data_IF_676119006872
#
_entry.id   IF_676119006872
#
_cell.length_a   1.000
_cell.length_b   1.000
_cell.length_c   1.000
_cell.angle_alpha   90.00
_cell.angle_beta   90.00
_cell.angle_gamma   90.00
#
_symmetry.space_group_name_H-M   'P 1'
#
loop_
_entity.id
_entity.type
_entity.pdbx_description
1 polymer ?
#
# COMPACT_ATOMS: atom_id res chain seq x y z
N UNK A 1 42.51 -27.98 24.71
CA UNK A 1 41.30 -29.16 24.02
C UNK A 1 40.37 -28.29 23.82
N UNK A 2 39.41 -28.10 24.65
CA UNK A 2 38.06 -27.60 24.71
C UNK A 2 37.57 -26.12 23.12
N UNK A 3 38.84 -25.67 23.61
CA UNK A 3 38.68 -24.67 22.34
C UNK A 3 38.68 -25.42 20.47
N UNK A 4 39.08 -26.33 20.62
CA UNK A 4 38.99 -26.89 19.10
C UNK A 4 37.92 -27.56 18.56
N UNK A 5 36.81 -28.28 20.09
CA UNK A 5 35.68 -28.73 19.66
C UNK A 5 34.37 -28.17 19.33
N UNK A 6 35.07 -26.67 20.05
CA UNK A 6 33.95 -25.50 20.08
C UNK A 6 33.87 -24.84 18.74
N UNK A 7 35.07 -24.22 18.24
CA UNK A 7 35.31 -23.80 17.10
C UNK A 7 34.47 -25.09 16.08
N UNK A 8 34.80 -26.67 16.19
CA UNK A 8 34.44 -27.04 15.35
C UNK A 8 32.54 -27.57 15.33
N UNK A 9 32.16 -27.04 16.36
CA UNK A 9 30.44 -26.75 16.69
C UNK A 9 30.10 -25.35 15.90
N UNK A 10 30.86 -24.88 16.03
CA UNK A 10 30.67 -23.09 15.31
C UNK A 10 30.43 -22.96 13.93
N UNK A 11 31.45 -23.68 13.37
CA UNK A 11 31.73 -23.98 11.91
C UNK A 11 30.66 -24.92 11.23
N UNK A 12 30.04 -25.88 12.19
CA UNK A 12 28.99 -26.82 11.34
C UNK A 12 27.33 -25.89 12.03
N UNK A 13 27.34 -25.30 12.93
CA UNK A 13 26.64 -24.17 12.89
C UNK A 13 26.10 -23.03 11.74
N UNK A 14 27.50 -22.35 11.37
CA UNK A 14 27.53 -21.76 10.62
C UNK A 14 27.02 -22.47 8.72
N UNK A 15 27.64 -23.33 8.83
CA UNK A 15 27.41 -24.28 7.80
C UNK A 15 25.54 -24.76 7.53
N UNK A 16 25.18 -25.12 8.54
CA UNK A 16 23.78 -25.05 9.06
C UNK A 16 22.83 -23.85 8.46
N UNK A 17 23.20 -22.89 8.83
CA UNK A 17 22.36 -21.44 9.25
C UNK A 17 22.99 -20.97 7.43
N UNK A 18 23.89 -21.30 6.61
CA UNK A 18 24.21 -20.82 5.17
C UNK A 18 23.14 -22.16 4.34
N UNK A 19 23.30 -23.20 4.49
CA UNK A 19 22.30 -23.85 3.94
C UNK A 19 20.55 -23.60 4.18
N UNK A 20 20.47 -23.06 5.30
CA UNK A 20 19.04 -22.86 5.65
C UNK A 20 18.41 -21.36 4.94
N UNK A 21 19.69 -20.39 4.51
CA UNK A 21 19.70 -18.73 4.07
C UNK A 21 19.26 -19.01 2.98
N UNK A 22 20.70 -19.98 1.81
CA UNK A 22 20.43 -20.60 0.35
C UNK A 22 18.75 -21.55 0.53
N UNK A 23 17.95 -21.88 0.74
CA UNK A 23 17.24 -22.27 0.74
C UNK A 23 15.82 -21.55 0.78
N UNK A 24 16.20 -20.59 1.52
CA UNK A 24 14.90 -18.90 1.61
C UNK A 24 15.13 -18.29 0.71
N UNK A 25 16.36 -18.19 0.13
CA UNK A 25 16.55 -17.28 -1.37
C UNK A 25 16.29 -18.03 -2.24
N UNK A 26 15.68 -19.57 -2.37
CA UNK A 26 15.61 -19.53 -3.48
C UNK A 26 13.89 -20.04 -3.67
N UNK A 27 13.35 -19.81 -2.36
CA UNK A 27 12.06 -20.10 -1.85
C UNK A 27 11.53 -18.33 -2.27
N UNK A 28 12.09 -16.98 -1.76
CA UNK A 28 12.04 -16.07 -2.12
C UNK A 28 12.01 -15.65 -3.59
N UNK A 29 13.19 -15.72 -4.53
CA UNK A 29 12.63 -16.07 -5.73
C UNK A 29 11.49 -16.34 -6.42
N UNK A 30 11.08 -17.47 -5.86
CA UNK A 30 10.24 -18.35 -6.59
C UNK A 30 9.00 -17.68 -6.02
N UNK A 31 8.63 -16.78 -5.06
CA UNK A 31 7.40 -16.54 -4.75
C UNK A 31 7.55 -15.03 -5.27
N UNK A 32 8.84 -14.37 -5.47
CA UNK A 32 8.94 -12.96 -6.04
C UNK A 32 8.43 -13.01 -7.58
N UNK A 33 8.43 -13.85 -8.36
CA UNK A 33 8.32 -14.35 -9.68
C UNK A 33 6.89 -14.48 -9.79
N UNK A 34 5.84 -15.10 -8.94
CA UNK A 34 4.91 -14.88 -8.69
C UNK A 34 3.88 -13.64 -8.59
N UNK A 35 4.34 -12.66 -7.36
CA UNK A 35 4.27 -11.27 -7.21
C UNK A 35 4.58 -10.20 -7.99
N UNK A 36 5.25 -10.80 -9.20
CA UNK A 36 5.71 -9.80 -10.21
C UNK A 36 4.78 -10.01 -11.56
N UNK A 37 4.49 -11.42 -11.30
CA UNK A 37 3.66 -11.37 -12.12
C UNK A 37 2.18 -11.50 -11.93
N UNK A 38 1.85 -11.19 -11.06
CA UNK A 38 0.42 -10.86 -10.05
C UNK A 38 0.27 -9.20 -10.34
N UNK A 39 1.69 -8.55 -9.82
CA UNK A 39 1.45 -6.89 -10.71
C UNK A 39 1.17 -6.50 -11.78
N UNK A 40 1.69 -7.25 -12.87
CA UNK A 40 1.55 -7.37 -14.11
C UNK A 40 -0.05 -7.57 -14.52
N UNK A 41 -0.01 -8.71 -14.43
CA UNK A 41 -2.01 -9.01 -14.63
C UNK A 41 -2.82 -7.71 -13.85
N UNK A 42 -2.72 -7.01 -12.73
CA UNK A 42 -2.95 -5.91 -12.44
C UNK A 42 -3.30 -4.94 -12.66
N UNK A 43 -1.82 -4.61 -13.35
CA UNK A 43 -1.87 -2.81 -13.89
C UNK A 43 -2.82 -2.79 -15.28
N UNK A 44 -2.83 -3.51 -15.74
CA UNK A 44 -3.90 -2.92 -16.80
C UNK A 44 -5.58 -2.52 -16.50
N UNK A 45 -5.46 -3.22 -15.54
CA UNK A 45 -7.43 -2.76 -14.63
C UNK A 45 -6.72 -1.26 -14.01
N UNK A 46 -5.76 -1.26 -13.12
CA UNK A 46 -5.38 0.26 -12.30
C UNK A 46 -4.79 1.16 -13.29
N UNK A 47 -4.71 1.05 -14.62
CA UNK A 47 -4.49 2.16 -15.64
C UNK A 47 -5.76 2.23 -15.71
N UNK A 48 -6.19 1.51 -16.60
CA UNK A 48 -7.73 1.57 -17.08
C UNK A 48 -8.49 2.44 -16.21
N UNK A 49 -8.61 1.84 -15.24
CA UNK A 49 -9.65 2.68 -13.99
C UNK A 49 -9.20 4.29 -13.36
N UNK A 50 -8.05 4.39 -13.32
CA UNK A 50 -6.90 5.39 -12.89
C UNK A 50 -7.46 6.40 -14.07
N UNK A 51 -7.48 6.27 -15.52
CA UNK A 51 -7.99 6.57 -16.81
C UNK A 51 -9.35 7.42 -16.76
N UNK A 52 -10.15 6.61 -16.47
CA UNK A 52 -11.57 6.77 -16.32
C UNK A 52 -11.50 7.63 -14.83
N UNK A 53 -11.09 7.55 -13.69
CA UNK A 53 -11.54 8.63 -12.94
C UNK A 53 -10.56 9.91 -13.26
N UNK A 54 -9.61 10.05 -13.82
CA UNK A 54 -8.90 10.96 -14.49
C UNK A 54 -10.14 12.11 -15.35
N UNK A 55 -10.87 11.43 -16.16
CA UNK A 55 -11.74 12.19 -16.84
C UNK A 55 -13.23 12.39 -16.41
N UNK A 56 -13.49 11.84 -15.22
CA UNK A 56 -14.37 12.17 -14.16
C UNK A 56 -14.12 13.31 -13.29
N UNK A 57 -13.04 13.35 -13.01
CA UNK A 57 -12.56 14.29 -11.99
C UNK A 57 -12.54 15.92 -12.80
N UNK A 58 -12.37 15.50 -14.33
CA UNK A 58 -12.59 17.08 -15.22
C UNK A 58 -14.05 17.07 -15.91
N UNK A 59 -14.76 16.37 -16.01
CA UNK A 59 -15.73 16.35 -16.94
C UNK A 59 -17.05 16.83 -15.97
N UNK A 60 -16.96 16.23 -14.84
CA UNK A 60 -18.53 16.68 -13.90
C UNK A 60 -18.28 17.87 -13.09
N UNK A 61 -18.07 18.70 -13.26
CA UNK A 61 -18.43 20.03 -12.33
C UNK A 61 -19.53 20.17 -11.67
N UNK A 62 -20.63 19.08 -12.13
CA UNK A 62 -22.27 19.22 -11.53
C UNK A 62 -22.16 18.00 -10.15
N UNK A 63 -21.31 17.16 -10.58
CA UNK A 63 -21.49 15.58 -10.16
C UNK A 63 -20.75 15.96 -8.90
N UNK A 64 -21.13 16.47 -7.30
CA UNK A 64 -20.70 16.89 -6.06
C UNK A 64 -20.74 15.12 -4.96
N UNK A 65 -19.31 14.72 -5.53
CA UNK A 65 -18.84 12.92 -4.39
C UNK A 65 -17.84 13.60 -4.08
N UNK A 66 -18.35 13.24 -2.74
CA UNK A 66 -17.47 13.09 -1.04
C UNK A 66 -16.29 13.16 -1.55
N UNK A 67 -15.44 12.20 -2.59
CA UNK A 67 -14.16 11.82 -2.94
C UNK A 67 -13.65 12.69 -3.36
N UNK A 68 -14.02 13.66 -4.06
CA UNK A 68 -13.08 14.70 -4.68
C UNK A 68 -13.19 16.26 -3.67
N UNK A 69 -13.77 15.88 -2.52
CA UNK A 69 -14.60 17.40 -1.67
C UNK A 69 -12.85 17.57 -1.05
N UNK A 70 -12.34 18.22 -1.45
CA UNK A 70 -10.72 18.80 -0.24
C UNK A 70 -11.31 19.87 0.93
N UNK A 71 -10.84 19.82 1.82
CA UNK A 71 -11.31 20.30 2.94
C UNK A 71 -10.10 20.95 3.37
N UNK A 72 -10.32 21.51 4.79
CA UNK A 72 -9.27 22.17 5.71
C UNK A 72 -9.05 20.56 6.20
N UNK A 73 -7.37 20.48 6.13
CA UNK A 73 -7.11 19.30 6.59
C UNK A 73 -6.30 19.13 7.96
N UNK A 74 -7.53 18.88 9.05
CA UNK A 74 -7.24 18.36 10.29
C UNK A 74 -6.81 17.09 10.90
N UNK A 75 -7.16 15.78 9.81
CA UNK A 75 -6.59 14.74 10.22
C UNK A 75 -6.59 13.99 9.28
N UNK A 76 -5.22 12.98 8.86
CA UNK A 76 -4.52 12.14 7.83
C UNK A 76 -4.69 10.96 7.90
N UNK A 77 -5.23 10.50 7.62
CA UNK A 77 -5.00 8.90 7.49
C UNK A 77 -4.00 7.26 6.51
N UNK A 78 -3.16 6.88 7.72
CA UNK A 78 -2.26 6.07 6.67
C UNK A 78 -2.88 4.76 6.62
N UNK A 79 -2.86 4.66 5.17
CA UNK A 79 -3.05 3.08 5.32
C UNK A 79 -0.82 2.07 4.85
N UNK A 80 -0.95 1.66 5.71
CA UNK A 80 0.41 1.22 5.51
C UNK A 80 0.58 -0.29 5.47
N UNK A 81 1.42 -0.76 4.55
CA UNK A 81 2.03 -1.87 3.92
C UNK A 81 2.71 -2.49 4.20
N UNK A 82 2.63 -3.67 5.50
CA UNK A 82 4.70 -3.80 5.96
C UNK A 82 4.19 -5.74 5.82
N UNK A 83 5.29 -6.08 5.59
CA UNK A 83 5.40 -7.98 5.44
C UNK A 83 4.68 -8.41 7.44
N UNK A 84 4.10 -9.64 7.03
CA UNK A 84 3.80 -10.21 8.16
C UNK A 84 5.41 -10.70 9.42
N UNK A 85 6.47 -11.05 8.49
CA UNK A 85 7.40 -11.88 8.84
C UNK A 85 8.88 -11.07 8.59
N UNK A 86 9.98 -11.26 9.60
CA UNK A 86 11.45 -10.17 9.46
C UNK A 86 11.75 -10.86 8.45
N UNK A 87 13.19 -10.75 8.46
CA UNK A 87 14.11 -10.86 7.62
C UNK A 87 13.89 -10.49 6.33
N UNK A 88 13.49 -9.05 6.32
CA UNK A 88 13.38 -8.84 4.75
C UNK A 88 14.31 -7.43 5.08
N UNK A 89 15.14 -7.25 5.33
CA UNK A 89 16.40 -6.56 5.34
C UNK A 89 15.64 -5.41 6.23
N UNK A 90 15.90 -3.91 5.75
CA UNK A 90 15.43 -2.72 6.22
C UNK A 90 14.72 -2.31 5.89
N UNK A 91 13.60 -3.46 4.81
CA UNK A 91 12.03 -2.94 4.28
C UNK A 91 11.49 -2.17 5.03
N UNK A 92 10.66 -2.65 6.03
CA UNK A 92 9.55 -2.32 6.41
C UNK A 92 10.20 -1.13 7.52
N UNK A 93 11.23 -0.87 8.25
CA UNK A 93 12.32 -0.11 8.72
C UNK A 93 12.05 0.75 8.44
N UNK A 94 12.72 0.97 7.10
CA UNK A 94 12.67 2.53 5.54
C UNK A 94 11.35 3.20 5.60
N UNK A 95 10.20 2.17 5.38
CA UNK A 95 8.60 2.52 5.19
C UNK A 95 8.37 3.37 6.45
N UNK A 96 8.51 2.72 7.62
CA UNK A 96 7.84 3.14 8.93
C UNK A 96 8.49 4.50 9.28
N UNK A 97 10.08 4.25 8.93
CA UNK A 97 10.99 6.08 8.91
C UNK A 97 9.91 7.01 8.42
N UNK A 98 9.78 6.79 6.96
CA UNK A 98 9.17 7.84 6.01
C UNK A 98 7.80 8.26 6.50
N UNK A 99 7.49 6.90 7.05
CA UNK A 99 5.77 7.69 7.38
C UNK A 99 5.73 8.29 8.62
N UNK A 100 6.45 8.07 9.70
CA UNK A 100 7.24 9.16 10.89
C UNK A 100 7.51 10.90 10.55
N UNK A 101 8.18 10.37 9.50
CA UNK A 101 8.85 11.61 9.26
C UNK A 101 7.27 12.23 8.67
N UNK A 102 6.48 11.78 7.74
CA UNK A 102 5.28 12.46 7.13
C UNK A 102 4.47 12.89 8.87
N UNK A 103 4.28 11.92 9.47
CA UNK A 103 3.67 12.04 10.60
C UNK A 103 4.38 13.30 11.63
N UNK A 104 5.57 13.23 11.58
CA UNK A 104 6.07 14.60 12.74
C UNK A 104 5.75 15.78 11.75
N UNK A 105 5.83 15.92 10.71
CA UNK A 105 5.82 17.16 9.74
C UNK A 105 3.70 17.67 10.00
N UNK A 106 3.07 16.60 10.22
CA UNK A 106 2.00 16.66 9.85
C UNK A 106 1.34 16.94 11.76
N UNK A 107 2.07 16.99 12.85
CA UNK A 107 2.41 17.10 14.05
C UNK A 107 2.88 18.71 14.22
N UNK A 108 3.32 19.24 12.98
CA UNK A 108 4.09 20.52 13.70
C UNK A 108 3.17 21.58 12.87
N UNK A 109 2.28 20.89 12.12
CA UNK A 109 1.33 21.78 11.64
C UNK A 109 -0.33 21.67 12.46
N UNK A 110 -0.64 20.96 13.55
CA UNK A 110 -1.57 20.59 14.32
C UNK A 110 -2.48 19.92 13.51
N UNK A 111 -2.00 18.96 12.59
CA UNK A 111 -2.46 18.10 11.59
C UNK A 111 -2.43 16.57 12.47
N UNK A 112 -3.85 15.95 13.09
CA UNK A 112 -4.22 14.33 13.45
C UNK A 112 -3.56 13.38 12.60
N UNK A 113 -2.87 12.36 13.31
CA UNK A 113 -2.62 10.93 12.04
C UNK A 113 -3.31 9.73 12.75
N UNK A 114 -3.98 8.97 11.76
CA UNK A 114 -4.41 7.86 12.58
C UNK A 114 -3.96 6.76 10.97
N UNK A 115 -4.07 5.13 11.56
CA UNK A 115 -3.39 4.28 10.49
C UNK A 115 -4.43 2.84 10.55
N UNK A 116 -4.45 2.77 9.54
CA UNK A 116 -4.70 1.58 9.02
C UNK A 116 -4.04 0.33 8.39
N UNK A 117 -3.91 -0.73 8.99
CA UNK A 117 -2.37 -1.64 8.86
C UNK A 117 -2.37 -2.93 8.13
N UNK A 118 -1.75 -3.13 7.07
CA UNK A 118 -1.45 -4.29 6.60
C UNK A 118 -0.33 -5.14 7.36
N UNK A 119 -0.45 -6.32 7.87
CA UNK A 119 1.29 -6.97 7.88
C UNK A 119 1.31 -6.74 9.71
N UNK A 120 1.25 -7.74 10.43
CA UNK A 120 1.93 -7.66 11.84
C UNK A 120 3.14 -6.77 12.20
N UNK A 121 3.88 -6.49 10.92
CA UNK A 121 5.29 -5.64 11.92
C UNK A 121 4.73 -4.25 11.85
N UNK A 122 3.75 -3.72 10.71
CA UNK A 122 3.11 -2.53 10.79
C UNK A 122 2.34 -2.29 12.07
N UNK A 123 1.34 -3.22 12.08
CA UNK A 123 0.60 -3.53 13.25
C UNK A 123 1.40 -3.73 14.89
N UNK A 124 2.25 -4.15 15.27
CA UNK A 124 2.68 -3.90 16.52
C UNK A 124 3.86 -3.23 16.52
N UNK A 125 4.33 -2.20 15.26
CA UNK A 125 5.24 -0.90 15.50
C UNK A 125 3.91 -0.11 15.75
N UNK A 126 3.05 0.60 15.00
CA UNK A 126 2.26 1.85 15.14
C UNK A 126 1.27 1.91 16.74
N UNK A 127 1.01 0.43 16.85
CA UNK A 127 0.29 -0.02 18.57
C UNK A 127 1.12 0.85 19.52
N UNK A 128 2.90 -0.13 19.53
CA UNK A 128 3.98 0.57 20.26
C UNK A 128 4.17 2.07 20.51
N UNK A 129 4.32 2.56 19.34
CA UNK A 129 4.50 3.85 19.29
C UNK A 129 3.39 5.17 19.54
N UNK A 130 2.16 4.67 20.27
CA UNK A 130 0.42 4.88 20.43
C UNK A 130 -0.33 5.75 19.86
N UNK A 131 0.21 5.03 18.11
CA UNK A 131 -0.75 5.19 17.16
C UNK A 131 -2.07 5.30 17.07
N UNK A 132 -3.08 5.95 16.63
CA UNK A 132 -4.22 5.66 16.50
C UNK A 132 -4.18 4.61 15.15
N UNK A 133 -4.78 3.78 15.61
CA UNK A 133 -5.10 2.33 14.44
C UNK A 133 -6.29 1.98 14.35
N UNK A 134 -7.01 2.70 13.06
CA UNK A 134 -8.54 2.82 13.14
C UNK A 134 -8.88 0.82 12.78
N UNK A 135 -7.89 0.25 11.95
CA UNK A 135 -8.02 -1.21 11.68
C UNK A 135 -6.64 -1.81 11.35
N UNK A 136 -6.74 -3.22 11.31
CA UNK A 136 -5.36 -3.75 11.15
C UNK A 136 -5.76 -5.32 10.32
N UNK A 137 -5.41 -5.83 9.50
CA UNK A 137 -5.26 -6.72 8.59
C UNK A 137 -4.36 -7.81 8.84
N UNK A 138 -3.75 -8.76 9.01
CA UNK A 138 -2.66 -9.29 9.58
C UNK A 138 -2.99 -11.08 8.95
N UNK A 139 -1.41 -11.52 8.35
CA UNK A 139 -1.43 -12.82 7.58
C UNK A 139 -2.10 -12.57 6.57
N UNK A 140 -1.94 -11.56 5.73
CA UNK A 140 -2.45 -11.14 4.02
C UNK A 140 -1.88 -12.69 3.19
N UNK A 141 -0.86 -12.66 3.39
CA UNK A 141 -0.37 -14.13 2.80
C UNK A 141 0.82 -13.62 1.76
N UNK A 142 1.08 -14.54 0.66
CA UNK A 142 2.30 -14.40 -0.23
C UNK A 142 1.00 -13.72 -1.90
N UNK A 143 -0.11 -14.12 -1.74
CA UNK A 143 -1.24 -14.05 -3.03
C UNK A 143 -2.28 -13.77 -2.11
N UNK A 144 -2.37 -12.50 -1.97
CA UNK A 144 -3.76 -11.98 -1.48
C UNK A 144 -4.89 -11.93 -2.31
N UNK A 145 -5.70 -11.52 -1.84
CA UNK A 145 -6.95 -11.85 -2.46
C UNK A 145 -7.55 -10.53 -2.07
N UNK A 146 -8.34 -9.73 -3.14
CA UNK A 146 -9.30 -8.63 -2.86
C UNK A 146 -9.95 -8.53 -1.26
N UNK A 147 -10.93 -9.57 -1.67
CA UNK A 147 -11.60 -9.65 -0.61
C UNK A 147 -10.88 -9.80 1.01
N UNK A 148 -9.63 -10.17 1.24
CA UNK A 148 -9.09 -9.89 2.27
C UNK A 148 -8.69 -8.76 2.90
N UNK A 149 -8.47 -7.53 1.87
CA UNK A 149 -8.46 -6.22 2.59
C UNK A 149 -9.92 -4.86 2.40
N UNK A 150 -10.94 -5.76 2.06
CA UNK A 150 -11.88 -5.19 1.77
C UNK A 150 -12.14 -4.37 3.23
N UNK A 151 -11.93 -5.27 4.33
CA UNK A 151 -12.80 -4.85 5.49
C UNK A 151 -11.85 -4.01 6.01
N UNK A 152 -9.99 -3.82 6.10
CA UNK A 152 -9.36 -2.64 6.32
C UNK A 152 -9.92 -1.47 5.29
N UNK A 153 -9.63 -1.46 4.02
CA UNK A 153 -9.98 -0.54 3.30
C UNK A 153 -11.20 0.51 3.64
N UNK A 154 -12.22 -0.46 3.68
CA UNK A 154 -13.98 0.17 3.77
C UNK A 154 -13.46 0.91 4.93
N UNK A 155 -13.35 0.36 6.43
CA UNK A 155 -13.42 0.93 7.53
C UNK A 155 -12.20 2.44 7.15
N UNK A 156 -11.53 2.89 6.80
CA UNK A 156 -10.57 3.53 6.49
C UNK A 156 -11.53 4.59 5.48
N UNK A 157 -12.51 4.34 4.52
CA UNK A 157 -13.19 4.90 3.92
C UNK A 157 -14.32 5.29 4.21
N UNK A 158 -15.14 4.86 5.13
CA UNK A 158 -16.01 4.95 5.85
C UNK A 158 -16.03 6.44 6.94
N UNK A 159 -14.52 6.48 7.51
CA UNK A 159 -13.64 7.41 8.66
C UNK A 159 -13.74 8.67 7.52
N UNK A 160 -13.52 8.59 6.25
CA UNK A 160 -13.25 9.66 5.14
C UNK A 160 -14.63 10.21 4.53
N UNK A 161 -15.37 9.42 4.57
CA UNK A 161 -16.95 9.51 4.45
C UNK A 161 -17.60 10.79 5.97
N UNK A 162 -17.41 10.07 7.21
CA UNK A 162 -18.11 10.41 8.03
C UNK A 162 -17.31 11.92 8.59
N UNK A 163 -16.56 12.35 7.61
CA UNK A 163 -15.67 13.36 7.99
C UNK A 163 -14.47 13.36 9.50
N UNK A 164 -14.21 12.45 9.98
CA UNK A 164 -13.31 12.28 10.99
C UNK A 164 -11.38 12.18 10.09
N UNK A 165 -11.67 11.71 9.36
CA UNK A 165 -10.00 11.89 8.05
C UNK A 165 -10.79 12.86 6.96
N UNK A 166 -9.87 13.64 6.67
CA UNK A 166 -10.07 14.60 5.40
C UNK A 166 -8.94 13.88 4.72
N UNK A 167 -7.48 13.51 4.49
CA UNK A 167 -7.05 12.90 3.45
C UNK A 167 -6.58 11.35 3.61
N UNK A 168 -6.40 10.78 2.74
CA UNK A 168 -5.91 9.65 3.32
C UNK A 168 -4.96 9.05 2.17
N UNK A 169 -3.70 8.58 2.64
CA UNK A 169 -2.72 8.12 1.96
C UNK A 169 -2.02 6.52 1.35
N UNK A 170 -1.43 6.08 1.27
CA UNK A 170 -1.04 4.46 1.04
C UNK A 170 0.63 4.67 1.35
N UNK A 171 1.11 3.48 1.83
CA UNK A 171 2.28 3.82 2.34
C UNK A 171 2.75 2.21 2.10
N UNK A 172 3.46 2.14 1.14
CA UNK A 172 4.34 0.90 0.61
C UNK A 172 5.38 0.57 0.36
N UNK A 173 6.30 -0.37 0.17
CA UNK A 173 7.77 -0.14 -0.94
C UNK A 173 7.35 -0.62 -2.18
N UNK A 174 7.40 0.41 -3.21
CA UNK A 174 7.39 0.30 -4.33
C UNK A 174 8.65 -0.29 -5.03
N UNK A 175 7.98 -1.46 -5.84
CA UNK A 175 8.73 -2.41 -6.61
C UNK A 175 9.30 -1.87 -7.73
N UNK A 176 11.26 -1.42 -7.56
CA UNK A 176 11.69 -1.33 -8.84
C UNK A 176 12.29 -2.26 -9.99
N UNK A 177 13.14 -3.09 -8.84
CA UNK A 177 13.66 -4.14 -8.99
C UNK A 177 14.20 -4.62 -8.00
N UNK A 178 14.92 -5.46 -8.39
CA UNK A 178 14.85 -7.37 -7.21
C UNK A 178 16.14 -6.24 -6.22
N UNK A 179 17.00 -5.43 -6.42
CA UNK A 179 17.96 -4.58 -5.55
C UNK A 179 17.35 -3.60 -5.09
N UNK A 180 16.62 -2.65 -5.48
CA UNK A 180 16.36 -1.64 -5.12
C UNK A 180 14.89 -1.97 -5.03
N UNK A 181 14.12 -1.03 -4.08
CA UNK A 181 12.84 -1.02 -3.31
C UNK A 181 12.73 0.12 -2.64
N UNK A 182 11.72 1.27 -3.31
CA UNK A 182 11.58 2.84 -2.70
C UNK A 182 10.07 2.62 -1.63
N UNK A 183 10.50 2.99 -0.78
CA UNK A 183 9.24 3.41 0.63
C UNK A 183 8.30 4.67 -0.17
N UNK A 184 7.17 4.70 -0.75
CA UNK A 184 6.06 5.59 -1.32
C UNK A 184 5.16 5.66 -0.48
N UNK A 185 5.07 6.97 -0.38
CA UNK A 185 3.64 7.45 0.03
C UNK A 185 2.79 8.30 -0.50
N UNK A 186 1.76 7.50 -1.31
CA UNK A 186 1.12 8.20 -2.24
C UNK A 186 -0.50 8.70 -1.58
N UNK A 187 -1.30 9.59 -1.88
CA UNK A 187 -2.37 10.19 -1.91
C UNK A 187 -3.40 8.97 -2.61
N UNK A 188 -4.26 9.21 -1.88
CA UNK A 188 -5.38 8.08 -2.49
C UNK A 188 -7.01 8.92 -2.13
N UNK A 189 -7.06 9.80 -0.92
CA UNK A 189 -8.52 10.61 -1.18
C UNK A 189 -7.91 11.55 -0.53
N UNK A 190 -8.41 12.72 -0.92
CA UNK A 190 -9.39 13.16 -2.06
C UNK A 190 -8.96 12.72 -3.48
N UNK A 191 -9.94 12.14 -4.28
CA UNK A 191 -9.03 12.09 -5.72
C UNK A 191 -8.75 13.40 -6.51
N UNK A 192 -7.35 13.39 -7.02
CA UNK A 192 -7.16 14.73 -7.80
C UNK A 192 -6.96 14.25 -9.17
N UNK A 193 -7.43 15.34 -10.01
CA UNK A 193 -6.96 15.29 -11.11
C UNK A 193 -5.76 15.59 -11.56
N UNK A 194 -4.95 16.11 -10.72
CA UNK A 194 -2.86 16.04 -11.45
C UNK A 194 -2.20 15.53 -10.89
N UNK A 195 -2.74 14.45 -10.17
CA UNK A 195 -1.59 13.21 -10.00
C UNK A 195 -1.69 12.05 -11.55
N UNK A 196 -2.43 12.73 -12.13
CA UNK A 196 -1.58 11.44 -13.19
C UNK A 196 -1.50 12.52 -14.49
N UNK A 197 -0.15 11.80 -15.16
CA UNK A 197 -0.16 12.30 -16.65
C UNK A 197 -1.29 12.10 -17.42
N UNK A 198 -1.93 12.58 -18.03
CA UNK A 198 -3.35 12.57 -19.01
C UNK A 198 -2.36 12.63 -20.45
N UNK A 199 -2.30 11.21 -20.86
CA UNK A 199 -1.87 11.03 -21.86
C UNK A 199 -2.48 12.20 -23.08
N UNK A 200 -1.84 13.22 -23.23
CA UNK A 200 -2.37 14.34 -24.29
C UNK A 200 -3.04 13.82 -25.77
N UNK A 201 -2.74 12.26 -25.92
CA UNK A 201 -3.44 11.89 -27.22
C UNK A 201 -4.87 12.03 -27.18
N UNK A 202 -5.34 12.17 -25.56
CA UNK A 202 -7.30 11.67 -25.38
C UNK A 202 -7.43 13.00 -24.30
N UNK A 203 -7.49 14.29 -25.12
CA UNK A 203 -7.79 15.33 -24.82
C UNK A 203 -9.43 15.29 -24.94
N UNK A 204 -9.75 14.48 -25.79
CA UNK A 204 -11.14 14.71 -25.98
C UNK A 204 -12.40 14.85 -25.13
N UNK A 205 -13.07 15.68 -24.80
CA UNK A 205 -14.24 15.84 -24.06
C UNK A 205 -15.60 14.70 -24.49
N UNK A 206 -15.16 13.13 -23.81
CA UNK A 206 -16.42 12.44 -23.71
C UNK A 206 -17.44 12.55 -22.53
N UNK A 207 -18.31 12.43 -22.79
CA UNK A 207 -19.65 12.05 -21.73
C UNK A 207 -19.72 10.72 -22.13
N UNK A 208 -20.16 9.96 -20.63
CA UNK A 208 -20.23 8.96 -20.18
C UNK A 208 -22.00 8.51 -19.94
N UNK A 209 -22.43 7.94 -21.38
CA UNK A 209 -23.95 7.11 -20.32
C UNK A 209 -23.91 6.00 -19.48
N UNK A 210 -24.70 6.43 -18.59
CA UNK A 210 -24.83 6.05 -17.20
C UNK A 210 -26.05 5.24 -17.40
N UNK A 211 -26.11 4.19 -16.78
CA UNK A 211 -27.13 3.13 -16.45
C UNK A 211 -26.97 2.24 -15.17
N UNK A 212 -27.69 2.08 -14.16
CA UNK A 212 -29.18 2.80 -14.65
C UNK A 212 -29.24 4.12 -13.87
N UNK A 213 -28.27 4.73 -12.79
CA UNK A 213 -28.47 5.80 -12.45
C UNK A 213 -26.67 6.12 -12.46
N UNK A 214 -26.25 7.25 -12.62
CA UNK A 214 -24.88 8.10 -12.65
C UNK A 214 -24.51 7.98 -11.47
N UNK A 215 -25.40 8.68 -10.22
CA UNK A 215 -24.83 8.63 -8.68
C UNK A 215 -24.35 7.19 -8.22
N UNK A 216 -25.14 6.43 -9.00
CA UNK A 216 -24.75 4.47 -7.70
C UNK A 216 -23.58 4.11 -8.83
N UNK A 217 -23.83 4.64 -9.98
CA UNK A 217 -22.39 4.21 -10.92
C UNK A 217 -21.31 4.45 -10.25
N UNK A 218 -20.94 5.76 -10.63
CA UNK A 218 -20.12 6.58 -10.09
C UNK A 218 -19.44 6.29 -8.66
N UNK A 219 -20.91 6.53 -7.66
CA UNK A 219 -20.20 5.61 -6.22
C UNK A 219 -19.14 4.35 -5.97
N UNK A 220 -19.83 3.38 -7.11
CA UNK A 220 -19.55 2.32 -7.10
C UNK A 220 -18.28 2.19 -7.54
N UNK A 221 -17.88 2.63 -8.32
CA UNK A 221 -16.29 2.81 -9.15
C UNK A 221 -15.33 3.87 -8.56
N UNK A 222 -15.78 4.75 -7.52
CA UNK A 222 -14.64 5.54 -6.54
C UNK A 222 -14.68 4.46 -5.49
N UNK A 223 -14.76 3.35 -4.92
CA UNK A 223 -14.88 2.66 -4.22
C UNK A 223 -13.57 1.53 -4.94
N UNK A 224 -14.30 1.03 -6.12
CA UNK A 224 -13.15 0.00 -7.10
C UNK A 224 -12.18 0.89 -7.26
N UNK A 225 -12.32 1.94 -7.46
CA UNK A 225 -10.38 2.45 -7.55
C UNK A 225 -9.44 2.35 -6.66
N UNK A 226 -10.09 3.00 -5.22
CA UNK A 226 -9.55 2.95 -3.91
C UNK A 226 -9.16 1.38 -4.00
N UNK A 227 -10.19 0.57 -3.83
CA UNK A 227 -9.46 -0.33 -3.49
C UNK A 227 -8.31 -1.08 -4.71
N UNK A 228 -8.60 -1.01 -6.01
CA UNK A 228 -7.66 -1.44 -6.91
C UNK A 228 -6.09 -0.82 -6.12
N UNK A 229 -6.03 0.39 -6.30
CA UNK A 229 -4.83 1.23 -5.90
C UNK A 229 -4.29 0.56 -4.50
N UNK A 230 -5.25 0.59 -3.90
CA UNK A 230 -4.86 -0.33 -1.90
C UNK A 230 -4.43 -1.75 -2.57
N UNK A 231 -4.74 -2.22 -3.36
CA UNK A 231 -4.55 -4.02 -3.96
C UNK A 231 -3.29 -4.04 -4.89
N UNK A 232 -2.92 -2.68 -5.55
CA UNK A 232 -1.95 -2.54 -6.16
C UNK A 232 -0.44 -2.56 -5.42
N UNK A 233 -0.68 -1.43 -4.31
CA UNK A 233 0.30 -1.21 -3.30
C UNK A 233 0.54 -2.37 -2.30
N UNK A 234 -0.24 -3.41 -2.36
CA UNK A 234 -0.15 -4.72 -1.68
C UNK A 234 0.80 -5.75 -1.99
N UNK A 235 0.28 -5.78 -3.51
CA UNK A 235 1.36 -6.73 -4.11
C UNK A 235 2.44 -6.28 -4.46
N UNK A 236 2.54 -5.08 -4.65
CA UNK A 236 3.92 -4.31 -4.83
C UNK A 236 4.63 -4.43 -3.43
N UNK A 237 4.48 -4.39 -2.36
CA UNK A 237 4.93 -4.64 -1.24
C UNK A 237 5.39 -5.69 -1.10
N UNK A 238 4.73 -7.12 -1.66
CA UNK A 238 4.89 -8.34 -1.82
C UNK A 238 6.19 -8.74 -2.26
N UNK A 239 6.36 -8.24 -3.39
CA UNK A 239 6.94 -8.50 -4.42
C UNK A 239 8.08 -7.96 -3.75
N UNK A 240 8.05 -6.71 -3.50
CA UNK A 240 9.29 -5.89 -2.48
C UNK A 240 9.84 -6.36 -1.44
N UNK A 241 9.02 -7.57 -0.67
CA UNK A 241 9.26 -8.03 0.29
C UNK A 241 10.13 -9.29 0.06
N UNK A 242 9.76 -10.26 -1.01
CA UNK A 242 10.63 -11.25 -1.83
C UNK A 242 11.47 -10.75 -2.39
N UNK A 243 11.90 -9.83 -2.99
CA UNK A 243 13.10 -9.19 -3.31
C UNK A 243 14.12 -9.07 -2.31
N UNK A 244 13.81 -8.46 -1.09
CA UNK A 244 14.82 -7.87 0.20
C UNK A 244 14.99 -9.15 1.04
N UNK A 245 14.38 -10.19 0.57
CA UNK A 245 14.96 -12.14 1.61
C UNK A 245 15.67 -12.27 0.51
N UNK A 246 16.16 -12.39 -0.77
CA UNK A 246 17.36 -12.74 -1.58
C UNK A 246 18.13 -12.39 -1.34
#
# INVERSE_FOLDING_TARGET
MAGSQEIRTQIKSIQNTQKITKAMEMVAASKMRKAVGQMEKARPYANKISYVMSHLANAHAEYNSVYFEVREVKKRAYIVVSSDRGLCGGLNNNLFKKVIESTLENKNNEIGTSYSVFGNKAAGFFQRIGGEVISQSTQVGDQPKIEDLLGTIKSTIDKFISKDVDEVYVAYNKFFNTVSQIPTIDKILPISSNDQEIDKEYSHYWDYLYEPDAKEVLESLFVRFIESLTYRAVVENIASEQASRM
#
